data_IF_870377790439
#
_entry.id   IF_870377790439
#
_cell.length_a   1.000
_cell.length_b   1.000
_cell.length_c   1.000
_cell.angle_alpha   90.00
_cell.angle_beta   90.00
_cell.angle_gamma   90.00
#
_symmetry.space_group_name_H-M   'P 1'
#
loop_
_entity.id
_entity.type
_entity.pdbx_description
1 polymer ?
#
# COMPACT_ATOMS: atom_id res chain seq x y z
N UNK A 1 -4.77 22.87 -31.72
CA UNK A 1 -4.78 23.05 -30.14
C UNK A 1 -3.77 22.00 -29.43
N UNK A 2 -2.15 22.48 -29.29
CA UNK A 2 -1.45 21.28 -28.59
C UNK A 2 -2.19 21.01 -27.16
N UNK A 3 -2.49 19.37 -26.98
CA UNK A 3 -2.63 19.06 -25.75
C UNK A 3 -0.92 18.93 -25.06
N UNK A 4 -0.90 20.01 -24.14
CA UNK A 4 0.26 19.60 -23.10
C UNK A 4 0.06 18.46 -22.29
N UNK A 5 0.45 17.31 -23.46
CA UNK A 5 0.72 16.47 -22.22
C UNK A 5 1.25 16.37 -20.69
N UNK A 6 0.51 15.63 -20.05
CA UNK A 6 0.77 15.39 -18.80
C UNK A 6 1.68 14.52 -18.74
N UNK A 7 3.13 15.29 -18.36
CA UNK A 7 4.47 14.68 -17.61
C UNK A 7 4.16 14.23 -16.54
N UNK A 8 3.07 13.32 -15.92
CA UNK A 8 3.33 13.17 -14.63
C UNK A 8 4.47 12.22 -14.52
N UNK A 9 5.21 12.40 -13.28
CA UNK A 9 6.66 12.16 -12.86
C UNK A 9 6.66 10.45 -12.97
N UNK A 10 7.24 10.03 -13.96
CA UNK A 10 7.35 8.11 -13.41
C UNK A 10 8.04 7.81 -12.07
N UNK A 11 7.29 7.66 -11.58
CA UNK A 11 7.85 7.04 -9.96
C UNK A 11 8.08 5.80 -9.69
N UNK A 12 8.90 5.35 -8.75
CA UNK A 12 9.34 3.62 -8.93
C UNK A 12 7.84 3.35 -7.33
N UNK A 13 7.15 2.13 -7.83
CA UNK A 13 5.79 1.81 -6.98
C UNK A 13 6.41 0.45 -6.32
N UNK A 14 6.16 0.37 -4.74
CA UNK A 14 6.61 -0.40 -4.04
C UNK A 14 5.74 -0.76 -3.23
N UNK A 15 5.03 -2.04 -3.69
CA UNK A 15 3.70 -2.46 -2.68
C UNK A 15 3.92 -3.43 -1.85
N UNK A 16 3.80 -3.24 -0.19
CA UNK A 16 4.23 -4.49 0.77
C UNK A 16 2.77 -4.93 1.24
N UNK A 17 2.30 -5.92 0.59
CA UNK A 17 1.06 -6.88 1.46
C UNK A 17 1.25 -7.95 2.44
N UNK A 18 0.38 -7.42 3.52
CA UNK A 18 0.42 -7.77 5.00
C UNK A 18 -0.63 -8.93 5.74
N UNK A 19 -0.52 -9.38 5.94
CA UNK A 19 -1.41 -10.53 6.54
C UNK A 19 -1.73 -9.73 8.21
N UNK A 20 -2.82 -9.74 8.73
CA UNK A 20 -2.78 -9.85 10.15
C UNK A 20 -1.97 -10.76 10.71
N UNK A 21 -1.72 -10.47 11.93
CA UNK A 21 -1.59 -11.87 12.72
C UNK A 21 -2.45 -12.57 12.97
N UNK A 22 -2.54 -13.63 13.36
CA UNK A 22 -3.30 -14.70 13.73
C UNK A 22 -4.06 -14.35 15.51
N UNK A 23 -3.35 -13.28 16.06
CA UNK A 23 -3.69 -13.02 17.52
C UNK A 23 -4.35 -12.11 17.53
N UNK A 24 -4.51 -11.28 16.66
CA UNK A 24 -5.15 -9.78 15.96
C UNK A 24 -6.41 -9.81 15.92
N UNK A 25 -7.16 -9.50 16.49
CA UNK A 25 -8.44 -8.95 15.66
C UNK A 25 -8.64 -8.21 14.34
N UNK A 26 -9.87 -7.93 13.65
CA UNK A 26 -9.94 -7.53 12.73
C UNK A 26 -10.05 -5.88 12.99
N UNK A 27 -10.70 -5.74 14.36
CA UNK A 27 -11.01 -4.20 14.57
C UNK A 27 -9.54 -3.62 15.24
N UNK A 28 -8.54 -4.79 15.79
CA UNK A 28 -7.76 -3.53 16.36
C UNK A 28 -6.31 -3.60 15.03
N UNK A 29 -6.55 -4.96 13.96
CA UNK A 29 -5.74 -4.30 13.05
C UNK A 29 -5.98 -2.93 12.52
N UNK A 30 -7.14 -3.10 11.86
CA UNK A 30 -7.72 -1.62 11.24
C UNK A 30 -7.42 -0.42 11.93
N UNK A 31 -7.66 -0.82 13.62
CA UNK A 31 -7.22 0.38 14.29
C UNK A 31 -5.73 0.72 14.93
N UNK A 32 -5.51 -0.26 14.47
CA UNK A 32 -3.40 0.02 14.31
C UNK A 32 -2.59 0.67 13.23
N UNK A 33 -3.49 -0.15 11.94
CA UNK A 33 -3.00 0.90 10.91
C UNK A 33 -3.73 1.73 10.42
N UNK A 34 -4.53 2.39 10.95
CA UNK A 34 -5.49 3.85 10.69
C UNK A 34 -4.70 5.02 11.52
N UNK A 35 -4.38 4.59 12.95
CA UNK A 35 -3.77 5.20 14.13
C UNK A 35 -2.38 5.36 14.34
N UNK A 36 -1.98 4.03 15.57
CA UNK A 36 -0.85 3.79 15.79
C UNK A 36 -0.32 4.10 14.69
N UNK A 37 0.17 2.92 13.74
CA UNK A 37 0.71 2.87 12.65
C UNK A 37 1.66 4.38 11.89
N UNK A 38 0.49 4.84 11.36
CA UNK A 38 0.40 5.79 10.57
C UNK A 38 1.37 7.12 10.96
N UNK A 39 0.55 6.96 12.63
CA UNK A 39 1.23 8.68 13.30
C UNK A 39 2.43 8.52 13.52
N UNK A 40 3.05 6.72 13.99
CA UNK A 40 4.50 6.72 14.03
C UNK A 40 5.47 6.81 12.51
N UNK A 41 4.10 6.29 11.99
CA UNK A 41 5.40 6.21 10.36
C UNK A 41 5.19 7.82 9.35
N UNK A 42 4.17 8.40 9.41
CA UNK A 42 3.99 9.22 8.45
C UNK A 42 5.15 10.59 8.55
N UNK A 43 5.42 10.62 9.57
CA UNK A 43 6.52 11.76 9.50
C UNK A 43 8.13 11.38 9.32
N UNK A 44 8.43 10.04 9.34
CA UNK A 44 9.53 9.02 9.61
C UNK A 44 9.64 9.40 7.37
N UNK A 45 8.31 8.45 6.95
CA UNK A 45 8.39 8.14 5.58
C UNK A 45 8.89 9.74 4.99
N UNK A 46 8.16 10.68 5.21
CA UNK A 46 7.85 12.03 4.58
C UNK A 46 9.19 12.48 4.47
N UNK A 47 10.23 12.00 5.73
CA UNK A 47 11.81 12.67 5.87
C UNK A 47 12.74 12.07 4.67
N UNK A 48 12.13 10.97 4.17
CA UNK A 48 13.47 9.83 3.56
C UNK A 48 12.78 10.32 1.91
N UNK A 49 12.12 10.93 1.30
CA UNK A 49 11.72 11.55 0.76
C UNK A 49 10.72 10.80 -0.65
N UNK A 50 9.56 9.80 0.11
CA UNK A 50 8.80 9.28 -0.42
C UNK A 50 7.66 10.26 -0.79
N UNK A 51 7.78 10.08 -2.04
CA UNK A 51 6.72 11.32 -2.88
C UNK A 51 5.04 10.93 -2.52
N UNK A 52 4.74 9.76 -2.33
CA UNK A 52 3.13 9.73 -1.99
C UNK A 52 3.74 8.13 -1.14
N UNK A 53 2.82 8.04 -0.46
CA UNK A 53 2.61 6.64 0.69
C UNK A 53 0.97 6.25 0.64
N UNK A 54 0.61 5.59 0.49
CA UNK A 54 -1.03 4.91 0.36
C UNK A 54 -1.05 3.66 1.36
N UNK A 55 -1.69 3.74 2.26
CA UNK A 55 -2.56 2.25 2.54
C UNK A 55 -3.75 1.80 1.89
N UNK A 56 -3.86 0.72 1.21
CA UNK A 56 -4.86 -0.10 1.14
C UNK A 56 -5.69 -0.84 1.61
N UNK A 57 -6.50 -0.86 2.96
CA UNK A 57 -7.19 -1.90 4.03
C UNK A 57 -8.18 -2.71 3.12
N UNK A 58 -8.13 -3.95 3.13
CA UNK A 58 -9.11 -4.88 2.41
C UNK A 58 -9.98 -5.59 4.04
N UNK A 59 -10.96 -4.72 4.82
CA UNK A 59 -11.26 -5.37 5.50
C UNK A 59 -12.89 -6.66 5.22
N UNK A 60 -12.68 -7.20 5.96
CA UNK A 60 -14.06 -8.56 5.27
C UNK A 60 -15.28 -7.72 5.21
N UNK A 61 -15.64 -6.35 5.41
CA UNK A 61 -16.67 -5.93 4.69
C UNK A 61 -16.46 -5.34 3.50
N UNK A 62 -15.67 -5.06 3.04
CA UNK A 62 -15.25 -4.13 2.07
C UNK A 62 -14.58 -5.29 0.68
N UNK A 63 -14.56 -6.45 1.22
CA UNK A 63 -14.11 -7.58 0.30
C UNK A 63 -15.73 -8.39 0.24
N UNK A 64 -16.94 -8.39 0.76
CA UNK A 64 -18.26 -8.76 0.73
C UNK A 64 -18.84 -8.12 0.04
N UNK A 65 -18.36 -7.61 -0.09
CA UNK A 65 -19.17 -5.85 -1.19
C UNK A 65 -19.19 -6.51 -2.44
N UNK A 66 -17.82 -7.24 -2.94
CA UNK A 66 -17.50 -7.47 -4.27
C UNK A 66 -17.68 -8.93 -4.53
N UNK A 67 -17.76 -9.55 -3.21
CA UNK A 67 -17.36 -11.22 -2.93
C UNK A 67 -18.46 -11.62 -4.13
N UNK A 68 -19.86 -11.15 -4.02
CA UNK A 68 -21.02 -12.07 -5.38
C UNK A 68 -20.38 -11.99 -6.49
N UNK A 69 -19.56 -10.97 -6.81
CA UNK A 69 -19.42 -10.92 -8.22
C UNK A 69 -18.13 -12.06 -9.19
N UNK A 70 -17.68 -12.08 -7.71
CA UNK A 70 -16.60 -12.80 -7.98
C UNK A 70 -16.78 -14.29 -8.86
N UNK A 71 -18.06 -14.58 -8.36
CA UNK A 71 -18.76 -16.11 -8.67
C UNK A 71 -18.74 -16.24 -10.38
N UNK A 72 -19.24 -15.29 -11.15
CA UNK A 72 -19.42 -14.55 -12.59
C UNK A 72 -17.98 -13.84 -13.07
N UNK A 73 -16.64 -14.02 -13.05
CA UNK A 73 -15.63 -13.73 -13.43
C UNK A 73 -14.57 -14.85 -13.76
N UNK A 74 -13.59 -14.68 -14.76
CA UNK A 74 -13.08 -16.26 -15.06
C UNK A 74 -12.90 -17.07 -13.87
N UNK A 75 -12.70 -18.29 -14.75
CA UNK A 75 -12.35 -19.37 -13.55
C UNK A 75 -10.61 -19.05 -13.05
N UNK A 76 -11.38 -19.53 -12.06
CA UNK A 76 -9.41 -19.59 -11.02
C UNK A 76 -9.03 -17.79 -10.53
N UNK A 77 -10.36 -16.22 -10.77
CA UNK A 77 -9.96 -15.33 -10.48
C UNK A 77 -10.73 -15.40 -8.98
N UNK A 78 -10.12 -14.91 -7.58
CA UNK A 78 -10.13 -15.34 -6.69
C UNK A 78 -9.81 -13.48 -5.73
N UNK A 79 -10.62 -13.58 -4.80
CA UNK A 79 -10.18 -12.06 -3.82
C UNK A 79 -9.26 -12.58 -3.21
N UNK A 80 -8.33 -11.41 -3.12
CA UNK A 80 -6.92 -11.67 -2.12
C UNK A 80 -6.69 -11.66 -0.87
N UNK A 81 -6.21 -12.59 -0.12
CA UNK A 81 -6.24 -12.75 0.77
C UNK A 81 -5.76 -11.49 1.78
N UNK A 82 -4.89 -11.05 1.53
CA UNK A 82 -3.79 -9.75 2.22
C UNK A 82 -4.83 -8.77 2.63
N UNK A 83 -4.74 -8.74 4.14
CA UNK A 83 -5.36 -8.10 5.29
C UNK A 83 -4.79 -5.67 4.69
N UNK A 84 -3.88 -5.70 4.42
CA UNK A 84 -3.28 -4.71 3.96
C UNK A 84 -2.51 -4.76 2.81
N UNK A 85 -2.56 -3.34 2.35
CA UNK A 85 -1.11 -3.10 1.29
C UNK A 85 -0.65 -1.65 1.55
N UNK A 86 0.35 -1.73 1.68
CA UNK A 86 1.00 -0.64 2.27
C UNK A 86 2.01 0.23 0.55
N UNK A 87 1.93 1.39 0.18
CA UNK A 87 2.30 1.67 -1.14
C UNK A 87 2.74 2.53 -1.08
N UNK A 88 4.55 2.51 -1.57
CA UNK A 88 4.97 3.70 -1.68
C UNK A 88 5.81 4.45 -2.81
N UNK A 89 5.88 5.30 -3.35
CA UNK A 89 6.25 5.92 -4.50
C UNK A 89 7.32 6.31 -4.21
N UNK A 90 8.71 6.29 -5.00
CA UNK A 90 9.86 6.74 -4.59
C UNK A 90 10.55 7.27 -6.48
N UNK A 91 11.27 8.09 -5.97
CA UNK A 91 12.11 8.73 -7.14
C UNK A 91 13.15 7.69 -7.09
N UNK A 92 14.06 7.60 -5.94
CA UNK A 92 14.67 6.40 -6.37
C UNK A 92 14.70 4.88 -5.30
N UNK A 93 14.89 4.19 -5.34
CA UNK A 93 15.17 2.90 -4.38
C UNK A 93 15.90 3.32 -2.67
N UNK A 94 16.79 4.33 -3.75
CA UNK A 94 17.49 4.45 -2.52
C UNK A 94 16.70 5.50 -1.62
N UNK A 95 15.63 5.88 -1.46
CA UNK A 95 15.04 6.70 -1.44
C UNK A 95 14.34 5.41 0.07
N UNK A 96 13.66 4.61 -0.59
CA UNK A 96 13.27 3.55 0.18
C UNK A 96 14.03 2.72 1.25
N UNK A 97 15.31 2.33 0.37
CA UNK A 97 16.26 2.04 1.41
C UNK A 97 16.80 2.82 2.82
N UNK A 98 16.95 3.86 2.24
CA UNK A 98 17.19 4.86 3.36
C UNK A 98 15.67 5.00 4.78
N UNK A 99 14.75 4.83 4.17
CA UNK A 99 13.72 4.59 4.84
C UNK A 99 13.98 3.26 6.19
N UNK A 100 14.20 1.99 5.57
CA UNK A 100 14.23 1.10 5.91
C UNK A 100 15.94 0.48 6.90
N UNK A 101 16.32 1.84 6.57
CA UNK A 101 17.84 1.53 7.86
C UNK A 101 17.76 2.74 8.26
N UNK A 102 16.81 3.36 8.75
CA UNK A 102 16.37 4.66 9.60
C UNK A 102 15.84 4.09 11.66
N UNK A 103 16.78 3.93 12.19
CA UNK A 103 16.61 3.14 13.39
C UNK A 103 15.61 3.50 14.04
N UNK A 104 15.04 4.77 13.69
CA UNK A 104 13.47 5.35 14.39
C UNK A 104 12.17 4.86 13.90
N UNK A 105 12.92 4.44 12.69
CA UNK A 105 11.32 3.33 11.65
C UNK A 105 11.78 2.34 12.24
N UNK A 106 12.63 1.48 12.61
CA UNK A 106 12.72 0.20 13.26
C UNK A 106 12.07 0.30 14.66
N UNK A 107 12.51 1.23 15.56
CA UNK A 107 11.89 1.15 16.84
C UNK A 107 10.53 1.76 16.65
N UNK A 108 10.18 2.98 16.05
CA UNK A 108 8.52 2.93 16.53
C UNK A 108 7.47 2.10 15.78
N UNK A 109 8.20 2.01 14.34
CA UNK A 109 7.04 1.07 13.05
C UNK A 109 7.17 -0.46 13.51
N UNK A 110 8.87 -0.56 12.86
CA UNK A 110 8.73 -1.84 12.43
C UNK A 110 9.01 -3.20 13.68
N UNK A 111 9.61 -2.66 15.15
CA UNK A 111 8.80 -3.28 16.15
C UNK A 111 7.52 -3.59 16.53
N UNK A 112 6.46 -2.97 16.63
CA UNK A 112 5.26 -2.62 17.12
C UNK A 112 4.64 -3.08 16.15
N UNK A 113 4.66 -3.26 14.33
CA UNK A 113 3.86 -4.03 13.29
C UNK A 113 4.03 -5.57 13.55
N UNK A 114 5.03 -6.29 14.20
CA UNK A 114 4.91 -7.69 14.39
C UNK A 114 4.26 -8.31 15.35
N UNK A 115 3.48 -7.22 16.19
CA UNK A 115 2.16 -7.81 17.03
C UNK A 115 1.03 -7.52 16.32
N UNK A 116 1.02 -7.03 15.26
CA UNK A 116 -0.45 -7.15 14.61
C UNK A 116 -0.53 -7.48 12.83
N UNK A 117 0.96 -7.48 12.48
CA UNK A 117 1.23 -8.37 11.31
C UNK A 117 1.83 -9.93 11.45
N UNK A 118 1.32 -10.63 10.60
CA UNK A 118 2.28 -11.58 10.67
C UNK A 118 3.21 -11.64 9.38
N UNK A 119 4.82 -11.21 9.94
CA UNK A 119 5.69 -10.69 8.45
C UNK A 119 6.56 -11.66 7.78
N UNK A 120 5.88 -13.12 8.61
CA UNK A 120 6.70 -14.61 7.38
C UNK A 120 6.03 -14.35 6.08
N UNK A 121 4.84 -14.24 5.74
CA UNK A 121 4.17 -14.67 4.65
C UNK A 121 4.17 -13.14 3.37
N UNK A 122 4.87 -12.05 4.20
CA UNK A 122 4.83 -10.61 3.29
C UNK A 122 5.25 -10.92 1.31
N UNK A 123 4.33 -10.61 1.24
CA UNK A 123 5.06 -10.10 -0.35
C UNK A 123 4.63 -8.89 -1.11
N UNK A 124 6.10 -9.14 -1.79
CA UNK A 124 6.14 -7.73 -1.96
C UNK A 124 6.06 -7.27 -3.73
N UNK A 125 5.58 -6.72 -4.23
CA UNK A 125 5.34 -6.13 -5.65
C UNK A 125 6.21 -4.86 -5.98
N UNK A 126 6.94 -4.76 -7.28
CA UNK A 126 7.59 -3.39 -7.28
C UNK A 126 7.68 -3.65 -8.95
N UNK A 127 7.54 -2.11 -9.08
CA UNK A 127 6.42 -1.53 -10.51
C UNK A 127 7.00 -0.04 -11.14
N UNK A 128 5.82 0.43 -11.90
CA UNK A 128 5.69 1.77 -11.77
C UNK A 128 3.64 1.89 -12.61
N UNK A 129 3.59 2.75 -11.81
CA UNK A 129 2.07 3.08 -12.17
C UNK A 129 1.86 3.90 -13.10
N UNK A 130 1.23 3.48 -14.20
CA UNK A 130 0.44 4.40 -15.15
C UNK A 130 -1.35 4.71 -14.93
N UNK A 131 -1.64 5.58 -14.91
CA UNK A 131 -3.03 6.23 -14.53
C UNK A 131 -3.65 6.61 -15.77
N UNK A 132 -4.76 5.83 -16.17
CA UNK A 132 -5.36 6.33 -17.53
C UNK A 132 -6.75 6.99 -17.30
N UNK A 133 -7.16 6.68 -15.73
CA UNK A 133 -8.29 7.18 -15.42
C UNK A 133 -8.12 8.51 -14.20
N UNK A 134 -8.44 9.55 -14.05
CA UNK A 134 -7.84 10.29 -12.57
C UNK A 134 -9.22 11.24 -13.06
N UNK A 135 -9.50 11.87 -11.23
CA UNK A 135 -11.12 12.54 -11.04
C UNK A 135 -12.24 11.82 -12.56
N UNK A 136 -12.55 10.65 -12.91
CA UNK A 136 -13.43 10.44 -14.14
C UNK A 136 -13.03 10.87 -15.54
N UNK A 137 -11.82 11.53 -15.87
CA UNK A 137 -11.71 11.37 -17.07
C UNK A 137 -10.27 10.84 -17.20
N UNK A 138 -10.53 10.17 -18.87
CA UNK A 138 -9.31 9.72 -19.67
C UNK A 138 -8.47 10.54 -20.01
N UNK A 139 -7.48 10.17 -19.09
CA UNK A 139 -6.35 10.61 -19.33
C UNK A 139 -4.79 9.30 -19.63
N UNK A 140 -3.65 9.94 -20.40
CA UNK A 140 -2.56 9.06 -20.67
C UNK A 140 -2.78 7.61 -22.03
N UNK A 141 -4.02 8.32 -22.60
CA UNK A 141 -4.11 7.49 -23.45
C UNK A 141 -4.20 8.40 -25.18
N UNK A 142 -3.60 7.87 -26.51
CA UNK A 142 -3.40 8.44 -27.64
C UNK A 142 -4.83 9.01 -27.91
#
# INVERSE_FOLDING_TARGET
>A
MASAAPKTERLLKICVNHYKAHTCSDADFEKFMTTSHIQAAAGIIARHGIVKYAQYLTPLEARNIFAPDITAMPPGWTLSPYDAQTQYYVRSADDLRGLLMDPEWHEKVGKVETEYTDVGDVMIMVGWETVYIEEGEVVNVP
#
